data_IF_555435675935
#
_entry.id   IF_555435675935
#
_cell.length_a   1.000
_cell.length_b   1.000
_cell.length_c   1.000
_cell.angle_alpha   90.00
_cell.angle_beta   90.00
_cell.angle_gamma   90.00
#
_symmetry.space_group_name_H-M   'P 1'
#
loop_
_entity.id
_entity.type
_entity.pdbx_description
1 polymer ?
#
# COMPACT_ATOMS: atom_id res chain seq x y z
N UNK A 1 -3.10 19.20 15.32
CA UNK A 1 -2.57 18.94 13.45
C UNK A 1 -2.87 17.83 13.02
N UNK A 2 -3.08 17.85 11.23
CA UNK A 2 -3.55 16.91 10.55
C UNK A 2 -2.46 16.46 9.86
N UNK A 3 -2.95 15.21 9.38
CA UNK A 3 -1.57 14.60 9.07
C UNK A 3 -2.79 14.56 7.25
N UNK A 4 -1.31 14.66 6.40
CA UNK A 4 -1.93 14.37 4.73
C UNK A 4 -1.66 13.27 4.20
N UNK A 5 -3.39 13.16 3.68
CA UNK A 5 -3.83 11.60 3.37
C UNK A 5 -2.55 10.92 2.40
N UNK A 6 -2.06 11.71 1.50
CA UNK A 6 -0.84 11.61 0.94
C UNK A 6 0.41 10.95 1.18
N UNK A 7 1.13 11.35 2.61
CA UNK A 7 2.25 10.58 3.42
C UNK A 7 1.08 9.82 4.07
N UNK A 8 -0.25 9.48 4.95
CA UNK A 8 -0.51 8.48 5.03
C UNK A 8 -0.54 7.41 3.96
N UNK A 9 -1.27 7.32 3.14
CA UNK A 9 -0.66 6.06 2.00
C UNK A 9 0.21 5.73 1.75
N UNK A 10 1.38 7.09 1.89
CA UNK A 10 2.96 6.89 1.36
C UNK A 10 3.35 5.41 2.35
N UNK A 11 3.22 5.89 3.36
CA UNK A 11 4.04 5.43 4.87
C UNK A 11 3.29 3.48 4.77
N UNK A 12 1.52 3.78 4.51
CA UNK A 12 1.36 2.02 4.41
C UNK A 12 1.32 1.68 3.08
N UNK A 13 1.63 1.84 2.21
CA UNK A 13 2.03 1.72 0.60
C UNK A 13 3.58 1.08 1.07
N UNK A 14 4.12 1.64 1.79
CA UNK A 14 5.89 0.85 2.42
C UNK A 14 5.90 -0.13 2.68
N UNK A 15 4.70 -0.37 3.82
CA UNK A 15 4.75 -1.51 4.47
C UNK A 15 4.36 -2.49 3.55
N UNK A 16 3.04 -2.20 2.84
CA UNK A 16 2.77 -3.28 2.03
C UNK A 16 3.59 -3.57 0.96
N UNK A 17 4.51 -2.90 0.64
CA UNK A 17 4.99 -3.39 -0.56
C UNK A 17 6.54 -4.12 0.34
N UNK A 18 6.28 -3.97 1.28
CA UNK A 18 7.77 -5.23 2.35
C UNK A 18 6.64 -5.87 2.58
N UNK A 19 5.73 -6.16 2.74
CA UNK A 19 5.03 -7.17 3.40
C UNK A 19 4.56 -8.08 2.20
N UNK A 20 4.42 -7.78 0.99
CA UNK A 20 4.11 -8.74 -0.36
C UNK A 20 5.84 -9.11 -0.60
N UNK A 21 6.47 -8.85 -0.37
CA UNK A 21 8.27 -8.78 -0.21
C UNK A 21 8.58 -10.00 0.19
N UNK A 22 8.57 -9.97 1.24
CA UNK A 22 8.47 -10.86 2.28
C UNK A 22 7.50 -12.27 2.24
N UNK A 23 6.31 -11.75 1.83
CA UNK A 23 5.38 -13.34 1.46
C UNK A 23 5.50 -14.00 0.15
N UNK A 24 6.05 -13.13 -0.94
CA UNK A 24 6.73 -14.13 -2.27
C UNK A 24 7.61 -14.74 -2.09
N UNK A 25 8.20 -13.96 -0.98
CA UNK A 25 9.73 -15.03 -1.11
C UNK A 25 9.72 -16.79 -0.86
N UNK A 26 9.97 -17.07 -1.92
CA UNK A 26 9.61 -18.86 -1.36
C UNK A 26 10.81 -19.56 -0.33
N UNK A 27 11.73 -18.61 -0.19
CA UNK A 27 12.67 -19.20 1.00
C UNK A 27 12.28 -18.69 2.34
N UNK A 28 11.07 -17.53 2.63
CA UNK A 28 11.07 -16.98 3.57
C UNK A 28 11.92 -16.64 4.51
N UNK A 29 13.43 -17.20 4.40
CA UNK A 29 14.31 -16.72 5.17
C UNK A 29 15.42 -15.86 4.43
N UNK A 30 16.53 -15.53 5.03
CA UNK A 30 17.69 -15.24 4.58
C UNK A 30 17.72 -13.79 4.74
N UNK A 31 18.28 -13.12 4.45
CA UNK A 31 19.09 -11.59 4.69
C UNK A 31 17.78 -10.64 4.66
N UNK A 32 16.84 -10.85 3.49
CA UNK A 32 15.57 -10.11 3.47
C UNK A 32 14.77 -10.25 4.43
N UNK A 33 14.13 -11.58 4.70
CA UNK A 33 13.28 -11.60 6.23
C UNK A 33 14.30 -10.94 7.59
N UNK A 34 15.51 -11.18 7.32
CA UNK A 34 15.79 -10.37 8.32
C UNK A 34 15.73 -9.28 8.62
N UNK A 35 16.28 -8.74 7.79
CA UNK A 35 16.06 -7.05 7.53
C UNK A 35 14.49 -6.53 8.01
N UNK A 36 13.38 -7.60 7.60
CA UNK A 36 12.02 -6.76 7.30
C UNK A 36 11.99 -7.20 9.05
N UNK A 37 12.05 -8.36 9.29
CA UNK A 37 11.97 -8.62 10.76
C UNK A 37 12.54 -7.43 11.73
N UNK A 38 13.82 -7.07 11.52
CA UNK A 38 14.26 -5.84 11.77
C UNK A 38 13.52 -4.93 12.35
N UNK A 39 13.27 -4.62 11.05
CA UNK A 39 12.10 -3.32 10.78
C UNK A 39 10.59 -3.45 11.54
N UNK A 40 10.19 -4.35 11.87
CA UNK A 40 9.23 -4.71 12.52
C UNK A 40 9.73 -5.41 13.88
N UNK A 41 10.68 -5.94 14.48
CA UNK A 41 11.08 -6.68 15.92
C UNK A 41 10.69 -6.47 17.07
N UNK A 42 9.79 -5.28 16.87
CA UNK A 42 8.87 -4.78 18.30
C UNK A 42 7.88 -5.75 18.46
N UNK A 43 7.15 -6.30 17.51
CA UNK A 43 6.49 -7.87 17.53
C UNK A 43 6.74 -9.20 16.59
N UNK A 44 6.99 -10.05 17.91
CA UNK A 44 7.21 -11.21 17.44
C UNK A 44 6.07 -11.65 16.59
N UNK A 45 5.03 -11.04 16.47
CA UNK A 45 3.78 -11.85 15.84
C UNK A 45 3.31 -11.19 14.77
N UNK A 46 4.24 -10.23 13.98
CA UNK A 46 4.01 -9.75 12.90
C UNK A 46 3.79 -10.20 11.96
N UNK A 47 4.19 -11.39 11.51
CA UNK A 47 3.84 -12.30 9.89
C UNK A 47 2.40 -12.73 10.08
N UNK A 48 1.66 -13.08 10.77
CA UNK A 48 0.10 -13.05 10.50
C UNK A 48 -0.30 -12.01 9.57
N UNK A 49 0.03 -10.31 11.25
CA UNK A 49 -0.60 -9.74 10.70
C UNK A 49 -0.26 -9.01 9.48
N UNK A 50 1.03 -8.97 8.66
CA UNK A 50 1.06 -8.57 7.36
C UNK A 50 0.34 -9.18 6.70
N UNK A 51 -0.33 -10.84 6.33
CA UNK A 51 -1.16 -10.93 5.46
C UNK A 51 -2.39 -9.79 5.68
N UNK A 52 -2.69 -10.00 6.98
CA UNK A 52 -3.68 -8.55 6.93
C UNK A 52 -3.87 -7.64 6.71
N UNK A 53 -2.68 -6.88 6.41
CA UNK A 53 -2.38 -5.97 6.54
C UNK A 53 -2.37 -5.62 4.64
N UNK A 54 -1.88 -6.82 3.84
CA UNK A 54 -1.94 -6.86 2.54
C UNK A 54 -3.33 -6.70 2.17
N UNK A 55 -4.00 -7.82 2.76
CA UNK A 55 -5.76 -7.87 2.45
C UNK A 55 -6.27 -6.30 2.69
N UNK A 56 -6.20 -5.89 4.01
CA UNK A 56 -6.37 -4.62 4.56
C UNK A 56 -6.35 -3.66 3.78
N UNK A 57 -5.14 -3.30 2.80
CA UNK A 57 -4.80 -2.19 2.34
C UNK A 57 -5.35 -2.06 1.01
N UNK A 58 -5.34 -3.52 0.16
CA UNK A 58 -5.64 -3.94 -1.24
C UNK A 58 -7.19 -3.02 -1.00
N UNK A 59 -8.23 -3.74 -0.17
CA UNK A 59 -9.76 -3.43 0.35
C UNK A 59 -9.88 -1.82 0.59
N UNK A 60 -8.76 -1.64 1.44
CA UNK A 60 -8.92 0.14 1.94
C UNK A 60 -9.20 1.29 0.00
N UNK A 61 -8.17 0.73 -0.32
CA UNK A 61 -7.89 1.23 -1.62
C UNK A 61 -8.75 1.10 -2.54
N UNK A 62 -9.30 0.22 -3.08
CA UNK A 62 -10.38 -0.48 -3.98
C UNK A 62 -11.71 0.57 -3.26
N UNK A 63 -12.10 0.54 -2.30
CA UNK A 63 -13.51 0.73 -1.64
C UNK A 63 -12.90 2.51 -1.57
N UNK A 64 -11.75 2.92 -1.37
CA UNK A 64 -11.85 4.52 -2.29
C UNK A 64 -11.94 5.04 -3.30
N UNK A 65 -11.70 4.25 -4.57
CA UNK A 65 -11.68 4.12 -5.62
C UNK A 65 -13.01 3.55 -6.43
N UNK A 66 -13.87 3.69 -5.79
CA UNK A 66 -15.05 2.57 -6.02
C UNK A 66 -15.96 3.60 -6.91
N UNK A 67 -16.59 3.31 -8.06
CA UNK A 67 -17.74 3.80 -8.97
C UNK A 67 -16.62 4.06 -10.46
N UNK A 68 -18.07 4.71 -11.10
CA UNK A 68 -17.46 4.59 -12.81
C UNK A 68 -16.45 5.54 -13.04
N UNK A 69 -16.43 6.36 -12.29
CA UNK A 69 -15.74 7.96 -12.40
C UNK A 69 -14.32 7.65 -12.02
N UNK A 70 -14.12 6.69 -11.35
CA UNK A 70 -12.36 6.29 -10.94
C UNK A 70 -12.40 4.69 -11.40
N UNK A 71 -13.28 4.23 -12.80
CA UNK A 71 -12.60 2.96 -13.08
C UNK A 71 -11.24 3.23 -13.48
N UNK A 72 -10.61 4.31 -14.07
CA UNK A 72 -9.43 4.44 -15.06
C UNK A 72 -8.28 4.53 -13.88
N UNK A 73 -8.44 4.98 -12.84
CA UNK A 73 -7.57 5.15 -11.64
C UNK A 73 -7.81 3.92 -10.61
N UNK A 74 -8.45 3.17 -11.22
CA UNK A 74 -8.70 1.72 -10.37
C UNK A 74 -7.87 0.59 -10.87
N UNK A 75 -7.68 1.13 -12.03
CA UNK A 75 -6.77 0.58 -12.96
C UNK A 75 -5.56 -0.03 -12.66
N UNK A 76 -4.82 2.08 -12.28
CA UNK A 76 -3.46 2.21 -11.59
C UNK A 76 -3.28 1.31 -10.97
N UNK A 77 -4.35 1.62 -9.82
CA UNK A 77 -3.95 1.36 -8.78
C UNK A 77 -3.58 -0.45 -8.24
N UNK A 78 -4.27 -0.48 -8.81
CA UNK A 78 -4.45 -2.33 -9.16
C UNK A 78 -3.08 -2.90 -9.64
N UNK A 79 -2.87 -2.33 -10.69
CA UNK A 79 -1.69 -2.53 -11.83
C UNK A 79 -0.07 -1.92 -11.45
N UNK A 80 0.01 -0.92 -10.74
CA UNK A 80 0.99 -0.59 -9.85
C UNK A 80 1.27 -0.16 -8.25
N UNK A 81 0.59 0.24 -7.53
CA UNK A 81 0.33 -0.13 -6.11
C UNK A 81 0.09 -1.47 -5.71
N UNK A 82 -0.74 -2.11 -6.05
CA UNK A 82 -1.14 -3.67 -5.85
C UNK A 82 0.06 -4.34 -6.13
N UNK A 83 -0.14 -4.41 -7.88
CA UNK A 83 0.49 -5.33 -8.14
C UNK A 83 2.17 -4.96 -8.73
N UNK A 84 1.94 -3.86 -8.19
CA UNK A 84 4.17 -3.20 -8.06
C UNK A 84 4.40 -3.40 -9.84
N UNK A 85 3.85 -3.12 -10.68
CA UNK A 85 4.58 -3.23 -11.81
C UNK A 85 5.48 -1.94 -12.24
N UNK A 86 6.00 -2.08 -12.70
CA UNK A 86 7.41 -1.44 -13.10
C UNK A 86 6.87 -0.20 -13.67
N UNK A 87 7.28 1.25 -13.15
CA UNK A 87 6.72 2.73 -13.52
C UNK A 87 6.49 2.39 -14.95
N UNK A 88 7.42 2.67 -15.92
CA UNK A 88 7.66 2.67 -16.96
C UNK A 88 6.82 1.70 -18.01
N UNK A 89 6.22 0.43 -17.38
CA UNK A 89 5.45 -0.60 -17.99
C UNK A 89 4.09 -0.05 -18.05
N UNK A 90 3.37 0.09 -16.49
CA UNK A 90 2.57 0.60 -16.01
C UNK A 90 1.79 2.02 -16.79
N UNK A 91 2.47 3.13 -16.61
CA UNK A 91 2.65 4.36 -17.22
C UNK A 91 2.24 4.07 -18.56
N UNK A 92 2.82 3.28 -19.54
CA UNK A 92 2.71 3.08 -20.90
C UNK A 92 1.37 2.08 -21.44
N UNK A 93 1.01 1.41 -20.45
CA UNK A 93 -0.13 0.28 -20.46
C UNK A 93 -1.63 1.38 -20.34
N UNK A 94 -1.20 2.20 -19.76
CA UNK A 94 -1.97 3.27 -19.20
C UNK A 94 -2.49 4.21 -20.27
N UNK A 95 -1.27 4.47 -21.22
CA UNK A 95 -1.52 5.53 -22.00
C UNK A 95 -1.23 7.03 -21.42
N UNK A 96 -0.29 7.25 -20.39
CA UNK A 96 -0.04 8.34 -19.34
C UNK A 96 1.12 8.61 -19.94
N UNK A 97 0.89 10.60 -19.95
CA UNK A 97 2.19 10.97 -19.74
C UNK A 97 3.01 11.27 -18.52
N UNK A 98 4.21 11.64 -17.88
CA UNK A 98 4.38 11.69 -16.58
C UNK A 98 3.93 12.90 -15.90
N UNK A 99 3.31 13.79 -17.00
CA UNK A 99 2.36 14.50 -15.87
C UNK A 99 0.73 14.08 -15.58
N UNK A 100 0.58 13.38 -16.66
CA UNK A 100 -1.19 12.21 -16.05
C UNK A 100 -0.57 11.89 -14.85
N UNK A 101 0.34 11.00 -14.99
CA UNK A 101 0.95 9.71 -14.01
C UNK A 101 1.01 11.10 -12.53
N UNK A 102 1.44 11.52 -12.46
CA UNK A 102 1.43 12.78 -11.53
C UNK A 102 0.40 13.11 -11.31
N UNK A 103 -0.38 13.38 -11.72
CA UNK A 103 -1.79 13.99 -11.22
C UNK A 103 -2.71 12.71 -11.32
N UNK A 104 -2.55 11.81 -11.96
CA UNK A 104 -3.33 10.10 -11.16
C UNK A 104 -3.40 9.91 -9.55
N UNK A 105 -1.97 9.66 -9.54
CA UNK A 105 -0.96 9.31 -8.59
C UNK A 105 -1.70 9.95 -7.28
N UNK A 106 -1.38 11.67 -7.69
CA UNK A 106 -1.79 12.47 -6.63
C UNK A 106 -3.46 12.16 -5.75
N UNK A 107 -3.89 12.07 -6.75
CA UNK A 107 -5.67 12.09 -6.18
C UNK A 107 -5.89 10.40 -5.97
N UNK A 108 -5.15 9.58 -6.53
CA UNK A 108 -4.74 7.71 -5.74
C UNK A 108 -4.88 8.08 -4.54
N UNK A 109 -3.77 8.81 -4.19
CA UNK A 109 -2.87 8.65 -2.52
C UNK A 109 -3.61 9.34 -1.61
N UNK A 110 -4.64 10.61 -2.40
CA UNK A 110 -5.18 11.38 -1.18
C UNK A 110 -6.32 10.90 -1.10
N UNK A 111 -7.48 9.89 -1.89
CA UNK A 111 -8.41 9.65 -1.83
C UNK A 111 -7.98 8.37 -0.57
N UNK A 112 -6.97 7.02 -1.53
CA UNK A 112 -6.80 6.09 -0.30
C UNK A 112 -6.46 6.25 1.38
N UNK A 113 -5.96 7.33 1.11
CA UNK A 113 -5.15 7.90 2.15
C UNK A 113 -5.75 7.84 3.31
N UNK A 114 -7.16 8.81 2.91
CA UNK A 114 -8.15 9.07 3.48
C UNK A 114 -9.14 7.96 3.67
N UNK A 115 -9.02 7.20 3.21
CA UNK A 115 -9.58 6.00 3.75
C UNK A 115 -9.16 5.25 4.76
N UNK A 116 -7.45 5.38 4.45
CA UNK A 116 -6.83 4.52 5.62
C UNK A 116 -7.11 4.87 7.00
N UNK A 117 -6.85 5.89 6.85
CA UNK A 117 -6.98 6.91 8.00
C UNK A 117 -8.69 6.32 8.49
N UNK A 118 -9.99 6.81 8.32
CA UNK A 118 -10.90 6.41 8.71
C UNK A 118 -11.20 5.25 8.99
N UNK A 119 -10.66 3.57 8.76
CA UNK A 119 -9.78 2.52 8.64
C UNK A 119 -9.55 2.14 10.13
N UNK A 120 -8.29 3.19 10.57
CA UNK A 120 -7.52 2.96 12.00
C UNK A 120 -6.58 2.61 11.43
N UNK A 121 -5.55 1.97 10.22
CA UNK A 121 -4.79 1.61 9.78
C UNK A 121 -3.23 2.43 9.82
N UNK A 122 -3.75 3.49 10.10
CA UNK A 122 -2.37 4.37 10.23
C UNK A 122 -2.37 5.10 11.62
N UNK A 123 -1.29 4.96 12.55
CA UNK A 123 -0.01 4.67 12.14
C UNK A 123 -0.01 2.82 12.03
N UNK A 124 0.72 2.27 10.58
CA UNK A 124 1.21 0.92 10.69
C UNK A 124 1.53 0.31 12.42
N UNK A 125 2.09 0.76 12.91
CA UNK A 125 2.62 0.57 14.32
C UNK A 125 1.24 -0.17 14.87
N UNK A 126 0.27 0.79 14.98
CA UNK A 126 -0.64 0.92 16.07
C UNK A 126 -1.43 -0.49 15.28
N UNK A 127 -1.50 -0.74 13.75
CA UNK A 127 -2.29 -1.71 13.67
C UNK A 127 -1.56 -2.87 13.98
N UNK A 128 -0.39 -2.99 13.82
CA UNK A 128 0.30 -4.90 14.05
C UNK A 128 -0.02 -4.66 15.70
N UNK A 129 0.26 -3.93 16.66
CA UNK A 129 -0.03 -4.06 17.83
C UNK A 129 -1.04 -4.63 18.19
N UNK A 130 -2.73 -4.56 17.42
CA UNK A 130 -3.61 -5.11 17.43
C UNK A 130 -4.24 -3.65 18.28
N UNK A 131 -4.13 -2.43 17.91
CA UNK A 131 -5.26 -1.39 18.11
C UNK A 131 -4.75 -1.32 19.61
N UNK A 132 -3.31 -1.14 20.05
CA UNK A 132 -3.38 -0.48 21.28
C UNK A 132 -2.22 0.63 20.89
#
# INVERSE_FOLDING_TARGET
MSVKPEMVFDVCWEVYRGAREVMESKRGIGALNMEMETKYAWRPDVRPKMKDWVADFALAGQAALEGPDWASRMVLFRLYYLGLAPYERARHFLGLSERGWVNWSEEIRRRCGAEILKRGMFPPRKYFNGGE
#
